data_IF_421306713681
#
_entry.id   IF_421306713681
#
_cell.length_a   1.000
_cell.length_b   1.000
_cell.length_c   1.000
_cell.angle_alpha   90.00
_cell.angle_beta   90.00
_cell.angle_gamma   90.00
#
_symmetry.space_group_name_H-M   'P 1'
#
loop_
_entity.id
_entity.type
_entity.pdbx_description
1 polymer ?
#
# COMPACT_ATOMS: atom_id res chain seq x y z
N UNK A 1 -10.40 -9.51 -3.07
CA UNK A 1 -10.30 -8.04 -3.96
C UNK A 1 -10.51 -7.32 -2.70
N UNK A 2 -9.64 -6.48 -1.72
CA UNK A 2 -10.25 -5.51 -1.11
C UNK A 2 -9.54 -4.56 -1.63
N UNK A 3 -10.04 -3.77 -2.37
CA UNK A 3 -9.26 -2.37 -2.94
C UNK A 3 -9.60 -0.90 -2.00
N UNK A 4 -8.51 -0.78 -1.32
CA UNK A 4 -8.39 0.78 -0.40
C UNK A 4 -7.84 2.01 -1.65
N UNK A 5 -8.74 2.50 -2.03
CA UNK A 5 -8.19 3.63 -2.63
C UNK A 5 -8.95 5.02 -1.86
N UNK A 6 -7.14 5.72 -1.63
CA UNK A 6 -7.65 6.89 -1.05
C UNK A 6 -8.32 8.15 -2.15
N UNK A 7 -9.34 8.60 -2.08
CA UNK A 7 -10.14 9.62 -2.92
C UNK A 7 -8.74 10.85 -3.44
N UNK A 8 -8.43 11.80 -4.66
CA UNK A 8 -7.20 11.95 -4.78
C UNK A 8 -6.90 13.21 -4.00
N UNK A 9 -8.03 14.11 -3.18
CA UNK A 9 -8.43 15.11 -3.16
C UNK A 9 -7.93 15.37 -1.77
N UNK A 10 -7.61 13.87 -1.35
CA UNK A 10 -6.97 13.61 0.43
C UNK A 10 -5.79 13.13 0.30
N UNK A 11 -4.76 13.31 -0.55
CA UNK A 11 -3.65 12.41 -0.45
C UNK A 11 -2.24 13.49 0.73
N UNK A 12 -1.73 13.06 0.96
CA UNK A 12 -0.90 14.01 2.17
C UNK A 12 -1.24 13.99 3.60
N UNK A 13 -2.19 13.79 3.76
CA UNK A 13 -3.00 14.22 5.37
C UNK A 13 -2.75 12.95 6.37
N UNK A 14 -1.79 12.23 6.55
CA UNK A 14 -1.90 10.90 7.10
C UNK A 14 -3.10 9.87 7.13
N UNK A 15 -4.29 10.28 6.53
CA UNK A 15 -5.67 9.63 6.55
C UNK A 15 -5.34 8.31 5.44
N UNK A 16 -4.27 8.03 4.34
CA UNK A 16 -4.32 6.65 4.01
C UNK A 16 -3.47 5.67 5.22
N UNK A 17 -2.89 6.54 6.39
CA UNK A 17 -2.22 5.59 7.42
C UNK A 17 -3.30 5.07 8.89
N UNK A 18 -3.94 6.25 8.88
CA UNK A 18 -5.10 6.05 9.79
C UNK A 18 -6.01 4.84 9.25
N UNK A 19 -6.37 4.54 7.95
CA UNK A 19 -6.76 3.85 7.10
C UNK A 19 -6.55 2.28 7.62
N UNK A 20 -5.57 2.33 7.06
CA UNK A 20 -4.25 1.38 7.21
C UNK A 20 -3.99 0.57 8.09
N UNK A 21 -3.81 0.99 9.88
CA UNK A 21 -3.47 0.36 10.85
C UNK A 21 -5.07 0.12 11.11
N UNK A 22 -6.28 -0.49 11.33
CA UNK A 22 -7.17 -1.48 11.29
C UNK A 22 -6.75 -2.66 10.48
N UNK A 23 -6.41 -2.66 9.16
CA UNK A 23 -6.84 -3.52 8.08
C UNK A 23 -5.76 -4.43 8.53
N UNK A 24 -4.44 -3.76 8.50
CA UNK A 24 -3.14 -4.65 8.94
C UNK A 24 -3.05 -5.03 10.52
N UNK A 25 -3.99 -4.60 10.74
CA UNK A 25 -4.28 -5.76 12.64
C UNK A 25 -4.85 -6.85 12.03
N UNK A 26 -6.32 -6.81 11.79
CA UNK A 26 -7.15 -7.67 11.12
C UNK A 26 -6.34 -8.69 10.10
N UNK A 27 -5.66 -8.33 8.71
CA UNK A 27 -4.59 -9.08 8.39
C UNK A 27 -3.65 -9.57 9.49
N UNK A 28 -3.31 -9.05 10.13
CA UNK A 28 -2.12 -10.35 11.33
C UNK A 28 -3.38 -11.15 11.99
N UNK A 29 -4.12 -10.97 12.70
CA UNK A 29 -5.08 -12.13 12.62
C UNK A 29 -5.58 -12.61 12.33
N UNK A 30 -5.56 -12.83 10.66
CA UNK A 30 -6.40 -13.84 9.91
C UNK A 30 -5.09 -14.12 8.95
N UNK A 31 -3.61 -14.00 9.22
CA UNK A 31 -2.79 -14.57 8.97
C UNK A 31 -2.68 -14.31 7.12
N UNK A 32 -2.96 -13.10 6.90
CA UNK A 32 -3.38 -13.20 5.69
C UNK A 32 -2.11 -11.92 4.97
N UNK A 33 -1.57 -12.41 4.04
CA UNK A 33 -0.87 -11.32 3.04
C UNK A 33 -1.53 -9.73 2.70
N UNK A 34 -0.76 -8.77 3.02
CA UNK A 34 -1.41 -7.23 2.42
C UNK A 34 -0.83 -6.86 1.09
N UNK A 35 -1.53 -7.15 -0.19
CA UNK A 35 -1.25 -5.99 -1.12
C UNK A 35 -1.55 -4.53 -1.40
N UNK A 36 -0.24 -4.22 -2.00
CA UNK A 36 -0.99 -2.64 -2.20
C UNK A 36 -0.18 -2.18 -3.58
N UNK A 37 -0.70 -0.77 -3.88
CA UNK A 37 -0.07 -0.61 -5.33
C UNK A 37 -0.49 1.01 -4.94
N UNK A 38 1.24 1.58 -5.41
CA UNK A 38 1.41 2.75 -5.56
C UNK A 38 1.89 3.56 -6.60
N UNK A 39 1.72 4.84 -7.37
CA UNK A 39 2.00 5.43 -7.98
C UNK A 39 2.59 6.30 -7.88
N UNK A 40 3.62 6.93 -6.48
CA UNK A 40 4.22 7.48 -5.78
C UNK A 40 5.27 7.26 -5.93
N UNK A 41 6.32 7.09 -6.07
CA UNK A 41 7.51 6.54 -5.43
C UNK A 41 8.26 7.19 -4.06
N UNK A 42 7.61 8.93 -3.72
CA UNK A 42 7.86 9.01 -2.70
C UNK A 42 7.41 8.28 -1.38
N UNK A 43 6.41 7.70 -1.36
CA UNK A 43 5.54 6.45 -0.62
C UNK A 43 5.98 5.58 -0.23
N UNK A 44 6.88 5.21 -0.89
CA UNK A 44 7.54 3.61 -0.20
C UNK A 44 8.38 3.60 0.98
N UNK A 45 9.08 4.13 1.21
CA UNK A 45 9.39 4.71 2.35
C UNK A 45 8.93 4.04 3.87
N UNK A 46 7.53 5.45 3.31
CA UNK A 46 6.60 5.05 4.51
C UNK A 46 6.00 3.30 4.61
N UNK A 47 5.80 2.91 3.12
CA UNK A 47 5.08 1.50 3.10
C UNK A 47 5.91 0.42 3.72
N UNK A 48 6.96 0.84 3.25
CA UNK A 48 8.57 0.17 3.93
C UNK A 48 8.53 0.13 5.19
N UNK A 49 8.22 1.27 6.14
CA UNK A 49 8.44 1.66 7.66
C UNK A 49 7.19 0.18 8.21
N UNK A 50 5.98 -0.01 7.27
CA UNK A 50 5.09 -0.40 8.11
C UNK A 50 4.84 -1.76 7.45
N UNK A 51 6.36 -2.55 7.09
CA UNK A 51 6.69 -3.85 6.80
C UNK A 51 6.04 -4.27 5.51
N UNK A 52 5.87 -3.40 4.45
CA UNK A 52 5.78 -3.92 3.35
C UNK A 52 7.09 -4.07 2.39
N UNK A 53 6.80 -5.09 1.77
CA UNK A 53 8.21 -4.79 0.58
C UNK A 53 8.31 -4.54 -0.93
N UNK A 54 8.69 -4.16 -1.82
CA UNK A 54 8.13 -3.97 -3.00
C UNK A 54 8.69 -5.30 -3.43
N UNK A 55 7.40 -5.76 -4.46
CA UNK A 55 7.66 -7.05 -5.17
C UNK A 55 7.25 -6.86 -7.02
N UNK A 56 6.67 -5.72 -7.11
CA UNK A 56 6.90 -4.89 -8.70
C UNK A 56 7.15 -3.87 -8.38
N UNK A 57 7.59 -3.52 -9.90
CA UNK A 57 7.90 -2.23 -10.72
C UNK A 57 7.46 -1.97 -12.39
N UNK A 58 6.37 -1.68 -12.00
CA UNK A 58 5.37 -2.07 -13.47
C UNK A 58 5.16 -0.47 -13.80
N UNK A 59 5.15 -0.08 -15.17
CA UNK A 59 4.78 1.22 -16.02
C UNK A 59 2.94 0.54 -16.91
N UNK A 60 2.37 1.02 -16.55
CA UNK A 60 1.21 1.21 -17.45
C UNK A 60 1.34 1.67 -18.77
N UNK A 61 0.74 0.89 -19.39
CA UNK A 61 1.24 1.25 -20.95
C UNK A 61 0.56 2.52 -21.59
N UNK A 62 1.41 3.18 -21.75
CA UNK A 62 1.08 4.94 -22.43
C UNK A 62 0.82 5.87 -20.78
N UNK A 63 1.46 5.15 -19.59
CA UNK A 63 0.77 5.65 -18.11
C UNK A 63 1.89 5.64 -17.29
N UNK A 64 1.49 5.97 -16.07
CA UNK A 64 2.74 6.58 -14.67
C UNK A 64 3.49 5.01 -14.44
N UNK A 65 4.34 5.09 -13.62
CA UNK A 65 5.48 4.16 -13.04
C UNK A 65 4.33 4.05 -11.72
N UNK A 66 4.36 2.27 -11.68
CA UNK A 66 3.57 2.00 -10.15
C UNK A 66 4.67 1.11 -9.39
N UNK A 67 4.38 0.70 -8.25
CA UNK A 67 5.13 -0.26 -7.40
C UNK A 67 3.75 -1.51 -7.20
N UNK A 68 3.92 -2.27 -7.06
CA UNK A 68 3.75 -3.63 -5.91
C UNK A 68 3.54 -4.13 -4.95
N UNK A 69 3.73 -3.65 -3.66
CA UNK A 69 4.25 -4.02 -2.77
C UNK A 69 3.37 -5.03 -1.76
N UNK A 70 4.01 -6.01 -0.95
CA UNK A 70 3.57 -6.99 -0.19
C UNK A 70 3.80 -6.84 1.14
N UNK A 71 2.85 -6.80 2.30
CA UNK A 71 3.14 -7.12 3.86
C UNK A 71 3.01 -8.59 3.83
N UNK A 72 4.15 -9.49 4.27
CA UNK A 72 3.27 -10.78 5.18
C UNK A 72 3.26 -10.74 6.26
N UNK A 73 2.32 -11.70 6.80
CA UNK A 73 1.05 -11.51 8.46
C UNK A 73 2.69 -12.12 9.59
N UNK A 74 2.91 -11.16 10.43
CA UNK A 74 3.47 -11.83 11.76
C UNK A 74 3.14 -12.08 12.78
#
# INVERSE_FOLDING_TARGET
>A
MMALGASPARQGQGIGGALMQPLLLQAGQEQTPCYLETFAERNLAFYVQQGFEVTDKSRVKDGPVFWGMVRHPS
#
